data_IF_100272869044
#
_entry.id   IF_100272869044
#
_cell.length_a   1.000
_cell.length_b   1.000
_cell.length_c   1.000
_cell.angle_alpha   90.00
_cell.angle_beta   90.00
_cell.angle_gamma   90.00
#
_symmetry.space_group_name_H-M   'P 1'
#
loop_
_entity.id
_entity.type
_entity.pdbx_description
1 polymer ?
#
# COMPACT_ATOMS: atom_id res chain seq x y z
N UNK A 1 38.77 -10.57 26.47
CA UNK A 1 38.35 -9.80 25.59
C UNK A 1 37.88 -8.67 24.84
N UNK A 2 36.60 -8.08 25.21
CA UNK A 2 35.81 -7.26 24.58
C UNK A 2 36.25 -6.33 23.69
N UNK A 3 36.33 -6.64 21.87
CA UNK A 3 36.43 -5.57 21.20
C UNK A 3 35.14 -4.47 21.38
N UNK A 4 35.37 -3.60 21.90
CA UNK A 4 34.17 -2.43 21.49
C UNK A 4 34.92 -1.75 20.34
N UNK A 5 33.97 -1.52 18.99
CA UNK A 5 33.92 -1.17 18.22
C UNK A 5 32.77 0.63 18.17
N UNK A 6 33.90 1.36 18.17
CA UNK A 6 32.68 3.06 18.50
C UNK A 6 33.13 3.34 16.44
N UNK A 7 31.56 3.18 16.29
CA UNK A 7 31.76 3.83 14.68
C UNK A 7 31.38 5.50 15.06
N UNK A 8 31.79 5.81 14.13
CA UNK A 8 32.30 7.37 13.81
C UNK A 8 31.18 7.73 12.79
N UNK A 9 29.77 8.40 13.04
CA UNK A 9 29.12 8.95 12.26
C UNK A 9 29.64 10.31 11.70
N UNK A 10 30.19 10.38 10.70
CA UNK A 10 30.75 11.46 9.76
C UNK A 10 29.96 12.76 8.95
N UNK A 11 28.78 13.59 10.19
CA UNK A 11 27.63 14.07 9.21
C UNK A 11 28.72 14.95 8.16
N UNK A 12 28.04 14.41 6.71
CA UNK A 12 28.40 15.35 5.61
C UNK A 12 27.83 16.74 5.79
N UNK A 13 27.74 18.06 5.61
CA UNK A 13 27.41 18.85 5.32
C UNK A 13 27.06 19.39 3.87
N UNK A 14 25.83 19.05 2.91
CA UNK A 14 26.22 19.68 1.88
C UNK A 14 26.11 21.06 2.00
N UNK A 15 26.70 21.89 1.06
CA UNK A 15 26.94 23.16 0.92
C UNK A 15 26.39 23.43 -0.49
N UNK A 16 24.78 24.09 -0.28
CA UNK A 16 23.90 24.96 -1.18
C UNK A 16 25.05 25.79 -1.73
N UNK A 17 25.42 25.83 -3.37
CA UNK A 17 25.77 27.15 -4.42
C UNK A 17 24.63 27.31 -4.59
N UNK A 18 24.55 28.53 -4.54
CA UNK A 18 24.04 30.04 -4.89
C UNK A 18 24.74 30.24 -6.58
N UNK A 19 24.36 29.51 -7.21
CA UNK A 19 24.66 30.69 -8.28
C UNK A 19 23.75 31.98 -8.99
N UNK A 20 24.67 32.81 -8.65
CA UNK A 20 23.95 33.96 -9.87
C UNK A 20 24.30 34.12 -11.35
N UNK A 21 23.66 33.93 -12.24
CA UNK A 21 23.75 34.33 -13.42
C UNK A 21 22.66 35.24 -13.58
N UNK A 22 23.43 36.54 -13.90
CA UNK A 22 22.32 37.51 -14.49
C UNK A 22 22.45 37.34 -16.24
N UNK A 23 21.37 37.32 -16.59
CA UNK A 23 20.98 37.47 -18.33
C UNK A 23 19.69 37.88 -18.44
N UNK A 24 20.22 39.18 -18.75
CA UNK A 24 19.05 40.62 -19.26
C UNK A 24 18.98 40.36 -20.57
N UNK A 25 18.77 39.61 -21.26
CA UNK A 25 18.41 39.65 -22.78
C UNK A 25 16.44 39.54 -22.96
N UNK A 26 16.15 41.15 -23.60
CA UNK A 26 15.51 41.96 -23.68
C UNK A 26 14.20 41.25 -24.16
N UNK A 27 12.78 41.46 -23.44
CA UNK A 27 11.60 41.13 -24.20
C UNK A 27 11.84 42.49 -25.20
N UNK A 28 10.72 41.26 -26.66
CA UNK A 28 10.88 42.23 -27.70
C UNK A 28 9.57 43.09 -27.63
N UNK A 29 9.38 44.13 -27.61
CA UNK A 29 8.70 45.69 -27.68
C UNK A 29 7.15 44.72 -28.62
N UNK A 30 6.04 45.20 -27.76
CA UNK A 30 4.78 44.65 -28.01
C UNK A 30 4.04 44.96 -29.31
N UNK A 31 4.80 45.51 -30.44
CA UNK A 31 4.47 46.22 -32.00
C UNK A 31 4.46 44.77 -33.06
N UNK A 32 4.16 43.80 -32.67
CA UNK A 32 4.24 42.73 -34.06
C UNK A 32 2.97 41.57 -33.94
N UNK A 33 2.03 41.85 -33.29
CA UNK A 33 1.17 40.95 -33.38
C UNK A 33 -0.40 41.61 -34.60
N UNK A 34 -0.27 41.86 -35.45
CA UNK A 34 -1.52 42.39 -36.20
C UNK A 34 -1.63 40.49 -36.83
N UNK A 35 -3.08 40.07 -36.13
CA UNK A 35 -3.85 39.24 -37.02
C UNK A 35 -4.21 39.76 -38.35
N UNK A 36 -3.60 39.33 -39.40
CA UNK A 36 -3.99 39.30 -40.73
C UNK A 36 -4.89 38.30 -41.15
N UNK A 37 -5.59 38.34 -41.55
CA UNK A 37 -6.78 37.30 -42.34
C UNK A 37 -7.60 36.16 -41.18
N UNK A 38 -8.75 36.50 -41.02
CA UNK A 38 -9.86 35.46 -40.71
C UNK A 38 -9.64 34.25 -41.81
N UNK A 39 -8.80 33.92 -40.80
CA UNK A 39 -8.55 32.05 -41.25
C UNK A 39 -10.22 31.72 -40.78
N UNK A 40 -10.93 30.80 -41.51
CA UNK A 40 -11.99 30.16 -41.28
C UNK A 40 -12.22 29.48 -40.17
N UNK A 41 -12.96 29.87 -39.13
CA UNK A 41 -13.60 29.20 -38.00
C UNK A 41 -14.41 28.02 -38.22
N UNK A 42 -13.74 27.30 -37.90
CA UNK A 42 -14.79 25.71 -38.48
C UNK A 42 -16.30 26.21 -37.74
N UNK A 43 -16.82 25.47 -38.59
CA UNK A 43 -18.58 25.91 -38.64
C UNK A 43 -18.92 25.77 -37.07
N UNK A 44 -19.65 25.99 -36.60
CA UNK A 44 -19.88 25.88 -34.96
C UNK A 44 -20.40 24.01 -34.94
N UNK A 45 -19.36 23.52 -34.62
CA UNK A 45 -20.13 22.42 -34.36
C UNK A 45 -21.43 22.43 -32.94
N UNK A 46 -22.52 22.01 -34.19
CA UNK A 46 -23.55 21.91 -33.42
C UNK A 46 -23.71 20.60 -32.23
N UNK A 47 -23.83 21.19 -30.62
CA UNK A 47 -23.12 20.65 -29.79
C UNK A 47 -24.90 20.15 -30.17
N UNK A 48 -24.57 18.76 -29.96
CA UNK A 48 -26.50 18.07 -29.95
C UNK A 48 -26.18 17.90 -28.38
N UNK A 49 -27.42 18.77 -27.86
CA UNK A 49 -27.23 18.59 -26.63
C UNK A 49 -28.85 18.14 -26.55
N UNK A 50 -28.79 17.30 -27.01
CA UNK A 50 -29.97 15.82 -26.92
C UNK A 50 -29.84 14.73 -27.08
N UNK A 51 -29.93 14.01 -25.94
CA UNK A 51 -29.89 12.73 -25.55
C UNK A 51 -29.01 12.06 -24.93
N UNK A 52 -28.13 12.74 -23.66
CA UNK A 52 -27.43 12.31 -22.64
C UNK A 52 -28.11 12.40 -21.89
N UNK A 53 -28.44 10.60 -21.40
CA UNK A 53 -29.41 10.57 -20.06
C UNK A 53 -27.97 11.29 -19.20
N UNK A 54 -28.65 11.57 -17.86
CA UNK A 54 -27.61 12.25 -17.05
C UNK A 54 -26.97 11.01 -16.12
N UNK A 55 -25.62 11.29 -16.34
CA UNK A 55 -24.38 9.95 -16.47
C UNK A 55 -24.49 10.45 -14.86
N UNK A 56 -25.13 8.91 -14.35
CA UNK A 56 -24.97 8.88 -12.92
C UNK A 56 -23.91 8.82 -12.93
N UNK A 57 -23.14 9.99 -12.10
CA UNK A 57 -21.81 10.07 -11.76
C UNK A 57 -21.70 8.79 -10.56
N UNK A 58 -20.34 8.37 -10.22
CA UNK A 58 -20.34 7.14 -9.59
C UNK A 58 -20.29 8.01 -8.51
N UNK A 59 -21.01 7.27 -6.94
CA UNK A 59 -21.14 7.91 -6.00
C UNK A 59 -19.36 7.84 -5.67
N UNK A 60 -18.84 8.90 -5.53
CA UNK A 60 -17.65 9.11 -4.60
C UNK A 60 -17.60 8.11 -3.50
N UNK A 61 -17.04 6.59 -3.18
CA UNK A 61 -17.16 6.56 -1.80
C UNK A 61 -15.55 6.68 -1.23
N UNK A 62 -15.51 7.70 -0.18
CA UNK A 62 -14.45 8.00 0.34
C UNK A 62 -14.31 6.87 1.11
N UNK A 63 -12.71 6.65 1.20
CA UNK A 63 -12.04 6.17 1.84
C UNK A 63 -12.99 4.97 3.31
N UNK A 64 -12.24 3.86 3.20
CA UNK A 64 -13.37 2.66 4.18
C UNK A 64 -13.38 3.87 5.68
N UNK A 65 -13.69 3.42 6.42
CA UNK A 65 -14.21 4.00 7.80
C UNK A 65 -13.10 3.29 8.41
N UNK A 66 -11.97 4.08 9.21
CA UNK A 66 -11.10 3.30 9.83
C UNK A 66 -11.71 2.54 11.10
N UNK A 67 -11.59 1.66 11.51
CA UNK A 67 -12.62 1.38 12.81
C UNK A 67 -11.41 0.65 13.99
N UNK A 68 -10.00 0.29 13.78
CA UNK A 68 -9.06 -0.16 14.63
C UNK A 68 -8.14 0.77 14.13
N UNK A 69 -7.19 1.89 15.05
CA UNK A 69 -5.89 1.84 15.48
C UNK A 69 -5.02 0.98 15.38
N UNK A 70 -3.95 0.46 14.64
CA UNK A 70 -2.69 0.00 14.60
C UNK A 70 -1.76 0.78 15.07
N UNK A 71 -1.38 0.43 16.22
CA UNK A 71 -0.65 0.78 16.88
C UNK A 71 0.85 0.34 16.64
N UNK A 72 1.20 -1.16 17.22
CA UNK A 72 2.88 -1.46 16.61
C UNK A 72 2.02 -2.87 16.12
N UNK A 73 2.90 -3.30 14.90
CA UNK A 73 3.19 -4.81 14.41
C UNK A 73 4.65 -5.14 14.51
N UNK A 74 4.65 -6.12 15.00
CA UNK A 74 6.02 -6.92 15.28
C UNK A 74 5.85 -8.14 14.17
N UNK A 75 6.62 -8.17 12.96
CA UNK A 75 6.76 -9.32 12.11
C UNK A 75 7.74 -10.40 13.00
N UNK A 76 7.83 -11.68 12.74
CA UNK A 76 8.78 -12.52 12.54
C UNK A 76 8.54 -13.29 11.17
N UNK A 77 9.42 -13.65 10.39
CA UNK A 77 8.92 -14.11 9.16
C UNK A 77 10.34 -14.96 8.66
N UNK A 78 9.73 -15.80 7.78
CA UNK A 78 10.78 -16.81 7.07
C UNK A 78 10.25 -17.49 5.52
N UNK A 79 11.68 -17.45 4.47
CA UNK A 79 10.63 -17.20 3.44
C UNK A 79 10.95 -18.91 3.26
N UNK A 80 10.09 -19.76 2.39
CA UNK A 80 10.36 -20.85 1.70
C UNK A 80 10.37 -20.56 0.22
N UNK A 81 11.67 -20.57 -0.09
CA UNK A 81 12.11 -19.87 -2.00
C UNK A 81 11.48 -21.13 -2.69
N UNK A 82 11.35 -22.36 -2.37
CA UNK A 82 10.86 -23.33 -3.38
C UNK A 82 9.56 -23.40 -3.77
N UNK A 83 8.56 -22.98 -2.53
CA UNK A 83 7.02 -22.78 -2.66
C UNK A 83 6.74 -21.19 -2.99
N UNK A 84 7.78 -20.25 -3.25
CA UNK A 84 7.49 -18.69 -3.11
C UNK A 84 6.12 -18.08 -2.06
N UNK A 85 6.51 -18.84 -0.46
CA UNK A 85 6.02 -18.38 0.04
C UNK A 85 6.57 -18.15 1.60
N UNK A 86 6.18 -16.89 2.59
CA UNK A 86 6.76 -16.66 3.34
C UNK A 86 5.86 -17.22 5.14
N UNK A 87 6.24 -17.72 5.68
CA UNK A 87 5.84 -18.44 6.93
C UNK A 87 6.04 -16.59 8.04
N UNK A 88 5.04 -16.58 8.61
CA UNK A 88 5.09 -15.35 9.25
C UNK A 88 4.10 -15.45 10.53
N UNK A 89 4.74 -14.70 11.61
CA UNK A 89 4.35 -14.90 12.72
C UNK A 89 3.90 -12.94 13.21
N UNK A 90 2.46 -12.55 13.34
CA UNK A 90 2.27 -11.42 13.37
C UNK A 90 2.21 -11.02 14.81
N UNK A 91 2.62 -9.62 15.50
CA UNK A 91 2.25 -9.56 17.01
C UNK A 91 1.81 -8.19 16.66
N UNK A 92 0.45 -8.04 17.11
CA UNK A 92 -0.03 -6.84 16.44
C UNK A 92 -0.81 -6.06 17.77
N UNK A 93 -0.33 -4.74 18.24
CA UNK A 93 -0.85 -4.59 19.25
C UNK A 93 -1.77 -3.15 18.35
N UNK A 94 -3.16 -2.99 19.17
CA UNK A 94 -4.37 -2.56 18.44
C UNK A 94 -5.07 -2.07 19.46
N UNK A 95 -6.04 -0.92 18.93
CA UNK A 95 -7.34 -0.60 19.71
C UNK A 95 -8.25 -0.30 19.01
N UNK A 96 -9.42 -0.17 18.92
CA UNK A 96 -10.45 0.65 18.38
C UNK A 96 -10.54 2.06 17.79
N UNK A 97 -10.98 2.61 17.21
CA UNK A 97 -10.78 4.10 16.88
C UNK A 97 -11.33 4.75 17.25
N UNK A 98 -13.21 5.07 17.04
CA UNK A 98 -13.86 5.77 18.11
C UNK A 98 -14.75 5.26 18.49
N UNK A 99 -15.49 4.03 18.20
CA UNK A 99 -16.17 3.38 18.92
C UNK A 99 -15.97 1.67 19.46
N UNK A 100 -16.45 1.70 20.50
CA UNK A 100 -15.89 0.57 21.33
C UNK A 100 -16.72 -0.95 20.24
N UNK A 101 -15.52 -2.02 20.45
CA UNK A 101 -15.42 -2.87 19.56
C UNK A 101 -15.37 -4.24 20.12
N UNK A 102 -15.44 -5.27 19.83
CA UNK A 102 -15.31 -6.83 20.42
C UNK A 102 -14.51 -7.56 19.04
N UNK A 103 -14.63 -6.71 17.71
CA UNK A 103 -14.18 -7.37 16.73
C UNK A 103 -12.81 -6.61 16.29
N UNK A 104 -11.93 -7.25 15.83
CA UNK A 104 -10.83 -6.80 15.01
C UNK A 104 -11.00 -7.29 13.10
N UNK A 105 -11.13 -6.20 12.21
CA UNK A 105 -11.38 -6.57 11.10
C UNK A 105 -9.78 -6.29 10.44
N UNK A 106 -9.23 -7.24 9.67
CA UNK A 106 -7.78 -7.36 8.92
C UNK A 106 -8.15 -7.59 7.72
N UNK A 107 -7.63 -6.78 6.90
CA UNK A 107 -7.23 -7.26 5.50
C UNK A 107 -6.25 -8.87 5.15
N UNK A 108 -6.57 -9.91 4.62
CA UNK A 108 -5.92 -11.02 5.00
C UNK A 108 -5.67 -11.29 3.47
N UNK A 109 -5.02 -11.13 2.30
CA UNK A 109 -5.28 -11.78 1.44
C UNK A 109 -4.45 -12.61 0.89
N UNK A 110 -4.42 -13.95 0.59
CA UNK A 110 -3.77 -14.95 -0.41
C UNK A 110 -2.95 -15.87 0.93
N UNK A 111 -3.58 -15.79 2.18
CA UNK A 111 -3.17 -16.35 3.02
C UNK A 111 -3.52 -17.61 3.76
N UNK A 112 -2.51 -18.89 4.15
CA UNK A 112 -3.62 -19.81 5.25
C UNK A 112 -3.18 -19.25 6.40
N UNK A 113 -4.24 -18.97 7.50
CA UNK A 113 -4.61 -18.27 8.88
C UNK A 113 -4.28 -19.45 9.63
N UNK A 114 -2.89 -20.01 10.45
CA UNK A 114 -2.63 -21.17 11.10
C UNK A 114 -3.37 -20.58 12.34
N UNK A 115 -3.22 -19.80 13.45
CA UNK A 115 -3.70 -19.39 14.50
C UNK A 115 -3.55 -17.90 14.89
N UNK A 116 -4.68 -17.99 15.73
CA UNK A 116 -5.24 -16.39 16.64
C UNK A 116 -5.15 -16.62 17.75
N UNK A 117 -4.66 -15.64 18.76
CA UNK A 117 -4.04 -15.82 19.66
C UNK A 117 -3.69 -14.36 20.55
N UNK A 118 -5.00 -14.49 21.42
CA UNK A 118 -4.63 -13.19 22.92
C UNK A 118 -3.81 -13.64 23.60
N UNK A 119 -2.45 -13.43 24.63
CA UNK A 119 -2.07 -13.79 25.74
C UNK A 119 -2.59 -15.46 25.94
N UNK A 120 -1.88 -15.78 25.12
CA UNK A 120 -1.32 -17.20 25.01
C UNK A 120 -3.21 -18.33 24.44
N UNK A 121 -4.20 -17.69 24.52
CA UNK A 121 -5.74 -18.29 24.57
C UNK A 121 -5.55 -18.06 23.01
N UNK A 122 -6.30 -19.16 22.51
CA UNK A 122 -7.01 -19.24 21.17
C UNK A 122 -7.88 -18.28 20.93
N UNK A 123 -7.94 -17.15 19.73
CA UNK A 123 -9.47 -16.63 19.63
C UNK A 123 -10.29 -17.31 18.76
N UNK A 124 -11.58 -17.37 18.64
CA UNK A 124 -12.27 -17.08 17.38
C UNK A 124 -12.12 -16.67 16.46
N UNK A 125 -12.15 -17.07 15.35
CA UNK A 125 -12.30 -16.06 14.23
C UNK A 125 -12.90 -17.00 12.89
N UNK A 126 -13.03 -15.58 11.45
CA UNK A 126 -13.58 -15.99 10.01
C UNK A 126 -12.74 -15.96 9.81
N UNK A 127 -12.72 -16.52 8.54
CA UNK A 127 -11.73 -16.31 6.77
C UNK A 127 -12.62 -16.69 5.82
N UNK A 128 -13.87 -16.47 5.49
CA UNK A 128 -14.55 -17.51 4.48
C UNK A 128 -14.38 -16.78 3.22
N UNK A 129 -13.97 -15.44 3.23
CA UNK A 129 -13.75 -14.91 1.81
C UNK A 129 -12.40 -14.83 1.07
N UNK A 130 -11.19 -15.72 2.00
CA UNK A 130 -9.98 -15.55 1.87
C UNK A 130 -9.64 -14.20 1.77
N UNK A 131 -10.15 -12.84 1.70
CA UNK A 131 -9.71 -11.19 1.75
C UNK A 131 -9.79 -10.57 2.83
N UNK A 132 -10.28 -11.21 4.38
CA UNK A 132 -10.79 -10.32 5.27
C UNK A 132 -10.41 -11.61 6.10
N UNK A 133 -9.81 -11.17 7.59
CA UNK A 133 -9.99 -12.31 8.77
C UNK A 133 -10.76 -11.25 10.07
N UNK A 134 -11.90 -11.85 10.09
CA UNK A 134 -12.71 -11.51 11.20
C UNK A 134 -12.33 -12.14 12.55
N UNK A 135 -11.21 -11.40 13.46
CA UNK A 135 -11.53 -12.28 15.11
C UNK A 135 -12.30 -11.36 15.86
N UNK A 136 -12.83 -12.74 16.65
CA UNK A 136 -13.41 -12.22 18.07
C UNK A 136 -12.94 -11.85 18.78
N UNK A 137 -12.54 -10.77 19.39
CA UNK A 137 -12.00 -10.18 20.90
C UNK A 137 -11.90 -10.86 22.20
N UNK A 138 -13.36 -11.43 22.30
CA UNK A 138 -14.03 -12.21 22.99
C UNK A 138 -14.68 -11.43 24.50
N UNK A 139 -14.21 -9.97 23.93
CA UNK A 139 -15.28 -8.82 25.01
C UNK A 139 -14.79 -7.54 24.10
N UNK A 140 -16.02 -6.55 24.43
CA UNK A 140 -15.58 -5.36 24.32
C UNK A 140 -14.64 -4.82 24.19
N UNK A 141 -13.96 -4.45 23.61
CA UNK A 141 -12.85 -2.96 23.62
C UNK A 141 -12.88 -1.28 24.04
N UNK A 142 -12.35 -0.83 25.00
CA UNK A 142 -13.01 0.70 24.78
C UNK A 142 -11.94 1.52 23.45
N UNK A 143 -12.29 2.38 23.21
CA UNK A 143 -10.77 3.19 22.02
C UNK A 143 -10.03 3.80 23.33
N UNK A 144 -9.81 3.46 24.55
CA UNK A 144 -8.71 3.90 25.35
C UNK A 144 -8.44 2.22 25.64
N UNK A 145 -8.48 1.37 25.50
CA UNK A 145 -7.67 0.20 26.26
C UNK A 145 -7.03 -0.62 24.44
N UNK A 146 -6.11 -0.75 24.97
CA UNK A 146 -5.58 -1.37 24.21
C UNK A 146 -5.14 -3.10 24.32
N UNK A 147 -5.32 -3.90 23.06
CA UNK A 147 -4.96 -5.27 23.04
C UNK A 147 -4.06 -5.33 22.14
N UNK A 148 -2.94 -6.88 22.33
CA UNK A 148 -2.47 -7.59 21.65
C UNK A 148 -2.68 -8.79 21.29
N UNK A 149 -2.66 -8.91 19.95
CA UNK A 149 -3.15 -10.12 19.13
C UNK A 149 -1.45 -10.72 18.41
N UNK A 150 -1.60 -12.28 18.32
CA UNK A 150 -0.51 -13.14 17.44
C UNK A 150 -1.81 -13.85 16.68
N UNK A 151 -0.61 -13.68 15.41
CA UNK A 151 -1.48 -14.33 14.36
C UNK A 151 -0.04 -14.99 14.21
N UNK A 152 -0.06 -16.54 13.52
CA UNK A 152 0.90 -17.36 12.83
C UNK A 152 0.10 -17.29 11.36
N UNK A 153 0.89 -17.79 10.59
CA UNK A 153 0.51 -17.12 9.02
C UNK A 153 1.05 -17.82 7.92
N UNK A 154 0.81 -18.56 6.71
CA UNK A 154 1.41 -18.74 5.53
C UNK A 154 1.17 -17.50 4.15
N UNK A 155 1.79 -16.60 3.79
CA UNK A 155 1.59 -16.18 2.75
C UNK A 155 1.67 -16.63 1.77
N UNK A 156 0.84 -16.74 0.46
CA UNK A 156 1.25 -17.46 -1.00
C UNK A 156 0.88 -15.97 -1.55
N UNK A 157 1.53 -15.38 -2.16
CA UNK A 157 1.78 -14.40 -2.95
C UNK A 157 1.19 -14.90 -4.43
N UNK A 158 1.63 -15.82 -4.82
CA UNK A 158 1.86 -16.65 -6.51
C UNK A 158 0.21 -17.34 -6.78
N UNK A 159 -0.20 -17.88 -5.72
CA UNK A 159 -1.85 -17.97 -5.58
C UNK A 159 -2.84 -17.12 -5.98
N UNK A 160 -2.19 -15.70 -5.34
CA UNK A 160 -3.58 -15.06 -5.76
C UNK A 160 -4.21 -14.88 -6.89
N UNK A 161 -4.95 -14.96 -7.03
CA UNK A 161 -6.31 -14.29 -8.65
C UNK A 161 -5.70 -12.85 -8.59
N UNK A 162 -5.07 -12.28 -9.59
CA UNK A 162 -4.60 -11.25 -9.99
C UNK A 162 -5.67 -10.28 -10.73
N UNK A 163 -6.49 -9.09 -9.89
CA UNK A 163 -7.11 -8.38 -10.39
C UNK A 163 -6.62 -7.42 -10.41
N UNK A 164 -6.12 -7.22 -11.47
CA UNK A 164 -4.74 -5.25 -11.54
C UNK A 164 -5.58 -4.86 -12.50
N UNK A 165 -5.46 -3.31 -13.06
CA UNK A 165 -4.98 -2.62 -14.01
C UNK A 165 -4.34 -3.07 -14.88
N UNK A 166 -3.80 -2.71 -15.98
CA UNK A 166 -3.24 -3.34 -17.35
C UNK A 166 -1.64 -2.73 -16.85
N UNK A 167 -1.63 -1.91 -16.43
CA UNK A 167 -0.60 -0.65 -15.88
C UNK A 167 0.12 -1.86 -14.79
N UNK A 168 -0.65 -2.46 -13.87
CA UNK A 168 0.16 -3.12 -12.85
C UNK A 168 -0.48 -4.07 -12.85
N UNK A 169 0.72 -5.43 -13.34
CA UNK A 169 0.71 -6.48 -14.04
C UNK A 169 1.07 -7.35 -12.10
N UNK A 170 0.06 -7.15 -11.28
CA UNK A 170 0.59 -7.89 -10.07
C UNK A 170 0.20 -7.21 -9.12
N UNK A 171 -1.03 -6.82 -8.34
CA UNK A 171 -1.00 -6.40 -6.69
C UNK A 171 -0.97 -7.50 -5.77
N UNK A 172 0.07 -8.05 -5.43
CA UNK A 172 0.74 -9.47 -4.87
C UNK A 172 1.19 -8.70 -3.48
N UNK A 173 2.15 -7.40 -3.50
CA UNK A 173 2.03 -6.86 -2.39
C UNK A 173 3.66 -7.65 -2.02
N UNK A 174 3.91 -9.04 -2.12
CA UNK A 174 5.09 -9.95 -1.94
C UNK A 174 5.56 -10.57 -3.37
N UNK A 175 6.70 -10.40 -3.68
CA UNK A 175 7.26 -10.87 -4.98
C UNK A 175 8.45 -11.56 -4.88
N UNK A 176 8.22 -12.62 -4.77
CA UNK A 176 9.29 -13.73 -5.56
C UNK A 176 10.05 -14.04 -7.02
N UNK A 177 11.41 -13.49 -6.67
CA UNK A 177 12.06 -12.98 -7.97
C UNK A 177 12.91 -14.30 -8.68
N UNK A 178 12.78 -15.30 -9.41
CA UNK A 178 14.15 -16.31 -10.15
C UNK A 178 14.07 -17.11 -8.20
N UNK A 179 12.92 -17.45 -8.09
CA UNK A 179 13.14 -17.93 -6.65
C UNK A 179 14.21 -19.12 -6.59
N UNK A 180 13.92 -20.01 -7.69
CA UNK A 180 15.10 -21.29 -7.80
C UNK A 180 16.52 -20.66 -8.26
N UNK A 181 16.54 -19.98 -8.46
CA UNK A 181 17.70 -19.51 -9.58
C UNK A 181 17.91 -19.97 -10.74
N UNK A 182 16.97 -20.66 -11.45
CA UNK A 182 17.08 -21.13 -12.97
C UNK A 182 17.63 -20.10 -14.11
N UNK A 183 16.98 -18.92 -13.98
CA UNK A 183 16.84 -17.57 -15.01
C UNK A 183 18.39 -17.02 -14.68
N UNK A 184 19.40 -17.40 -15.95
CA UNK A 184 20.40 -17.02 -15.76
C UNK A 184 21.20 -15.50 -15.67
N UNK A 185 22.09 -14.73 -14.93
CA UNK A 185 21.99 -13.18 -15.15
C UNK A 185 21.07 -12.59 -13.57
N UNK A 186 20.22 -13.36 -13.85
CA UNK A 186 19.27 -12.93 -12.50
C UNK A 186 19.43 -13.51 -11.04
N UNK A 187 19.69 -13.16 -10.23
CA UNK A 187 19.86 -13.29 -8.39
C UNK A 187 18.50 -13.69 -7.99
N UNK A 188 18.46 -15.09 -7.60
CA UNK A 188 17.33 -14.49 -6.35
C UNK A 188 16.90 -13.29 -5.38
N UNK A 189 15.95 -12.77 -5.69
CA UNK A 189 15.52 -11.85 -4.82
C UNK A 189 14.20 -11.99 -4.18
N UNK A 190 13.84 -11.11 -3.10
CA UNK A 190 12.59 -11.02 -3.37
C UNK A 190 12.20 -9.29 -2.56
N UNK A 191 11.04 -9.29 -2.89
CA UNK A 191 10.56 -7.86 -3.37
C UNK A 191 9.48 -7.36 -2.25
N UNK A 192 8.86 -6.01 -1.80
CA UNK A 192 7.65 -6.24 -1.42
C UNK A 192 7.31 -4.67 -2.21
N UNK A 193 6.04 -4.29 -2.14
CA UNK A 193 5.43 -3.26 -3.03
C UNK A 193 3.86 -2.67 -2.08
N UNK A 194 3.58 -1.88 -1.87
CA UNK A 194 2.55 -1.32 -1.18
C UNK A 194 1.78 -0.58 -1.88
N UNK A 195 1.70 -0.16 -3.59
CA UNK A 195 0.97 0.39 -3.95
C UNK A 195 -0.40 0.50 -4.00
N UNK A 196 -1.33 0.92 -4.40
CA UNK A 196 -2.78 0.94 -4.42
C UNK A 196 -3.33 0.08 -3.06
N UNK A 197 -3.90 -0.96 -3.41
CA UNK A 197 -4.74 -1.76 -2.35
C UNK A 197 -3.65 -2.70 -1.42
N UNK A 198 -2.29 -3.37 -2.25
CA UNK A 198 -1.66 -3.99 -1.26
C UNK A 198 -1.05 -3.19 0.26
N UNK A 199 -1.78 -1.40 0.15
CA UNK A 199 -0.65 -0.92 1.09
C UNK A 199 -1.88 -0.74 2.23
N UNK A 200 -2.76 -1.45 2.47
CA UNK A 200 -4.05 -1.59 3.57
C UNK A 200 -4.24 -2.92 4.64
N UNK A 201 -2.05 -3.49 3.99
CA UNK A 201 -2.17 -4.52 5.23
C UNK A 201 -1.55 -4.44 6.60
N UNK A 202 -1.59 -5.04 7.42
CA UNK A 202 -1.26 -5.07 8.91
C UNK A 202 0.59 -5.58 8.98
#
# INVERSE_FOLDING_TARGET
STLFIIILLTLSACKTQKGTSSNTEGFPSEDAFYMDEAADLPESHDWDMDSEEPKVRPIYNPSNTILTDLIHTKLEVSFNWNESQLNGKATITAKPHFYESDELILDARGMDILKVQMKGNDLEYTYEDALKLNIDLGRVYKNTEEYTITIEYISKPDELEMGGSAAIAGDKGLYFINPKGEEKNKMPQIWTQGETQANSVW
#
